data_IF_044973249484
#
_entry.id   IF_044973249484
#
_cell.length_a   1.000
_cell.length_b   1.000
_cell.length_c   1.000
_cell.angle_alpha   90.00
_cell.angle_beta   90.00
_cell.angle_gamma   90.00
#
_symmetry.space_group_name_H-M   'P 1'
#
loop_
_entity.id
_entity.type
_entity.pdbx_description
1 polymer ?
#
# COMPACT_ATOMS: atom_id res chain seq x y z
N UNK A 1 41.51 27.60 24.65
CA UNK A 1 39.88 27.84 22.98
C UNK A 1 39.41 26.77 23.22
N UNK A 2 38.55 26.06 23.57
CA UNK A 2 37.58 24.89 23.35
C UNK A 2 36.67 25.07 21.91
N UNK A 3 36.76 24.00 20.75
CA UNK A 3 36.24 23.85 19.67
C UNK A 3 35.47 23.12 20.21
N UNK A 4 33.72 23.30 19.85
CA UNK A 4 32.77 22.67 20.33
C UNK A 4 32.33 22.05 18.64
N UNK A 5 32.59 21.12 18.50
CA UNK A 5 32.11 19.90 17.07
C UNK A 5 30.38 20.09 17.09
N UNK A 6 29.76 20.39 16.76
CA UNK A 6 28.23 20.45 16.72
C UNK A 6 28.68 19.14 15.56
N UNK A 7 27.85 17.65 16.71
CA UNK A 7 27.25 17.36 15.42
C UNK A 7 25.98 17.44 15.06
N UNK A 8 25.96 17.22 13.50
CA UNK A 8 24.84 17.31 12.92
C UNK A 8 24.19 16.38 12.30
N UNK A 9 22.86 15.82 12.87
CA UNK A 9 22.84 14.67 12.63
C UNK A 9 22.55 14.61 11.22
N UNK A 10 23.31 13.99 10.40
CA UNK A 10 22.91 13.90 8.91
C UNK A 10 21.78 12.85 8.61
N UNK A 11 20.46 13.24 8.46
CA UNK A 11 19.69 12.43 7.74
C UNK A 11 19.80 12.53 6.30
N UNK A 12 19.65 10.96 5.67
CA UNK A 12 20.00 10.52 4.31
C UNK A 12 19.33 11.35 4.07
N UNK A 13 20.11 11.86 2.68
CA UNK A 13 19.24 12.64 1.75
C UNK A 13 18.82 11.49 0.31
N UNK A 14 17.37 11.70 0.07
CA UNK A 14 16.42 11.00 -1.23
C UNK A 14 16.24 11.93 -2.34
N UNK A 15 15.90 11.44 -3.26
CA UNK A 15 15.37 12.05 -4.83
C UNK A 15 14.05 12.43 -4.41
N UNK A 16 13.27 12.97 -5.02
CA UNK A 16 12.05 13.92 -4.73
C UNK A 16 11.92 14.51 -6.34
N UNK A 17 11.98 13.92 -7.46
CA UNK A 17 11.53 14.66 -8.81
C UNK A 17 13.43 14.57 -9.05
N UNK A 18 12.93 15.76 -9.23
CA UNK A 18 14.25 16.98 -9.58
C UNK A 18 15.02 17.40 -8.38
N UNK A 19 14.56 17.42 -6.92
CA UNK A 19 15.25 17.81 -6.44
C UNK A 19 15.27 16.89 -5.09
N UNK A 20 16.68 17.10 -4.20
CA UNK A 20 16.96 16.34 -3.20
C UNK A 20 16.42 17.15 -1.80
N UNK A 21 15.79 16.08 -0.91
CA UNK A 21 15.13 16.56 0.24
C UNK A 21 15.58 15.63 1.42
N UNK A 22 15.29 15.90 2.23
CA UNK A 22 15.50 14.83 3.88
C UNK A 22 14.00 13.43 3.50
N UNK A 23 14.57 12.39 4.32
CA UNK A 23 13.97 11.45 3.79
C UNK A 23 12.64 11.23 4.20
N UNK A 24 12.27 11.70 5.63
CA UNK A 24 11.38 12.87 6.28
C UNK A 24 10.18 13.62 5.34
N UNK A 25 11.38 14.38 4.65
CA UNK A 25 10.41 15.87 3.92
C UNK A 25 9.96 14.87 2.59
N UNK A 26 10.35 13.61 1.97
CA UNK A 26 9.75 13.18 0.79
C UNK A 26 8.42 12.36 1.05
N UNK A 27 8.83 11.87 2.31
CA UNK A 27 7.43 11.20 2.81
C UNK A 27 6.27 12.15 2.97
N UNK A 28 6.63 13.32 3.53
CA UNK A 28 5.75 14.42 3.97
C UNK A 28 4.99 15.44 2.41
N UNK A 29 6.16 15.01 1.64
CA UNK A 29 5.51 15.55 0.40
C UNK A 29 4.61 14.87 -0.87
N UNK A 30 5.18 13.09 -0.40
CA UNK A 30 4.31 12.11 -1.03
C UNK A 30 3.13 12.03 -0.73
N UNK A 31 2.72 11.88 1.12
CA UNK A 31 1.87 12.12 1.57
C UNK A 31 0.60 12.95 1.01
N UNK A 32 1.45 14.19 1.15
CA UNK A 32 0.66 15.60 0.30
C UNK A 32 -0.46 15.43 -0.66
N UNK A 33 0.51 14.98 -1.27
CA UNK A 33 0.01 14.70 -3.12
C UNK A 33 -1.35 13.74 -3.17
N UNK A 34 -1.00 12.68 -2.42
CA UNK A 34 -1.66 11.82 -1.88
C UNK A 34 -3.25 12.19 -1.40
N UNK A 35 -2.91 13.06 -0.71
CA UNK A 35 -4.15 13.76 -0.04
C UNK A 35 -4.84 14.45 -1.12
N UNK A 36 -4.30 15.25 -1.70
CA UNK A 36 -5.26 16.01 -2.70
C UNK A 36 -5.82 15.21 -3.69
N UNK A 37 -5.04 14.15 -4.32
CA UNK A 37 -5.71 13.74 -5.43
C UNK A 37 -6.30 12.37 -5.03
N UNK A 38 -6.68 11.46 -3.90
CA UNK A 38 -7.24 10.47 -3.73
C UNK A 38 -8.63 10.21 -4.02
N UNK A 39 -9.40 11.23 -4.47
CA UNK A 39 -10.91 11.17 -4.71
C UNK A 39 -10.54 10.77 -6.48
N UNK A 40 -9.39 10.96 -7.11
CA UNK A 40 -9.62 10.86 -8.29
C UNK A 40 -7.45 10.43 -8.80
N UNK A 41 -7.33 9.35 -7.71
CA UNK A 41 -6.11 8.75 -8.20
C UNK A 41 -6.20 7.83 -9.22
N UNK A 42 -7.62 6.63 -9.16
CA UNK A 42 -7.87 6.06 -10.11
C UNK A 42 -7.66 6.37 -11.87
N UNK A 43 -8.43 7.48 -12.27
CA UNK A 43 -8.49 8.53 -12.88
C UNK A 43 -7.11 8.62 -13.31
N UNK A 44 -6.13 9.63 -12.41
CA UNK A 44 -5.09 9.89 -13.01
C UNK A 44 -3.91 8.89 -13.57
N UNK A 45 -4.51 7.52 -12.59
CA UNK A 45 -3.83 6.64 -13.21
C UNK A 45 -3.72 6.10 -14.38
N UNK A 46 -5.15 6.08 -14.86
CA UNK A 46 -5.98 5.26 -15.92
C UNK A 46 -5.08 6.57 -17.27
N UNK A 47 -5.08 7.84 -16.99
CA UNK A 47 -4.75 8.94 -17.93
C UNK A 47 -3.23 8.70 -18.19
N UNK A 48 -2.38 8.45 -17.19
CA UNK A 48 -0.89 8.67 -17.22
C UNK A 48 -0.27 6.86 -17.45
N UNK A 49 -1.19 5.88 -17.63
CA UNK A 49 -0.89 4.56 -17.72
C UNK A 49 -1.72 4.58 -19.12
N UNK A 50 -2.96 4.75 -19.44
CA UNK A 50 -3.65 4.78 -21.08
C UNK A 50 -4.55 3.22 -20.72
N UNK A 51 -4.65 3.55 -19.09
CA UNK A 51 -5.55 2.16 -19.05
C UNK A 51 -4.76 0.70 -18.33
N UNK A 52 -4.05 0.49 -19.04
CA UNK A 52 -3.06 -0.72 -19.15
C UNK A 52 -2.81 -0.91 -17.28
N UNK A 53 -2.25 -0.14 -16.63
CA UNK A 53 -2.40 -0.44 -14.88
C UNK A 53 -3.70 -1.35 -14.30
N UNK A 54 -4.79 -1.44 -15.35
CA UNK A 54 -5.92 -2.21 -14.81
C UNK A 54 -5.70 -3.57 -15.37
N UNK A 55 -4.94 -3.54 -16.25
CA UNK A 55 -4.72 -5.19 -16.88
C UNK A 55 -3.61 -5.77 -16.33
N UNK A 56 -2.82 -4.89 -15.79
CA UNK A 56 -1.53 -5.63 -14.73
C UNK A 56 -2.11 -5.94 -13.37
N UNK A 57 -3.14 -4.65 -12.85
CA UNK A 57 -3.70 -5.37 -11.87
C UNK A 57 -4.70 -6.69 -12.60
N UNK A 58 -5.53 -6.44 -13.35
CA UNK A 58 -6.17 -8.06 -13.61
C UNK A 58 -5.50 -9.50 -13.61
N UNK A 59 -4.05 -9.25 -14.36
CA UNK A 59 -3.26 -10.25 -14.69
C UNK A 59 -2.81 -10.77 -13.21
N UNK A 60 -1.97 -9.87 -12.35
CA UNK A 60 -1.46 -9.77 -10.62
C UNK A 60 -2.51 -10.71 -10.11
N UNK A 61 -3.70 -10.61 -10.05
CA UNK A 61 -4.49 -11.27 -9.63
C UNK A 61 -5.06 -12.55 -10.44
N UNK A 62 -5.32 -12.81 -11.61
CA UNK A 62 -5.32 -14.03 -12.23
C UNK A 62 -4.05 -14.83 -11.61
N UNK A 63 -2.75 -14.33 -11.45
CA UNK A 63 -1.52 -15.29 -11.64
C UNK A 63 -1.63 -15.64 -9.80
N UNK A 64 -2.06 -14.90 -9.17
CA UNK A 64 -2.54 -15.40 -7.68
C UNK A 64 -3.19 -15.98 -6.94
N UNK A 65 -4.16 -16.31 -7.89
CA UNK A 65 -5.58 -17.16 -8.64
C UNK A 65 -6.00 -17.26 -6.81
N UNK A 66 -6.68 -16.28 -6.33
CA UNK A 66 -7.04 -16.80 -5.01
C UNK A 66 -8.22 -17.60 -4.91
N UNK A 67 -8.15 -18.72 -4.17
CA UNK A 67 -9.07 -20.03 -4.10
C UNK A 67 -10.28 -18.86 -3.28
N UNK A 68 -11.37 -20.25 -4.09
CA UNK A 68 -12.65 -20.32 -3.81
C UNK A 68 -13.20 -21.08 -2.57
N UNK A 69 -12.70 -20.52 -1.33
CA UNK A 69 -12.98 -21.10 -0.44
C UNK A 69 -12.42 -19.97 0.80
N UNK A 70 -13.84 -20.99 2.05
CA UNK A 70 -13.67 -19.55 3.13
C UNK A 70 -12.46 -19.63 4.22
N UNK A 71 -11.70 -18.95 4.76
CA UNK A 71 -10.54 -18.72 5.77
C UNK A 71 -9.42 -18.20 5.00
N UNK A 72 -9.79 -17.87 3.86
CA UNK A 72 -8.23 -17.36 3.31
C UNK A 72 -8.11 -15.90 3.62
N UNK A 73 -6.76 -15.44 3.88
CA UNK A 73 -7.03 -14.17 3.96
C UNK A 73 -5.07 -13.59 3.00
N UNK A 74 -5.23 -12.52 2.71
CA UNK A 74 -4.68 -11.75 2.33
C UNK A 74 -4.33 -10.56 2.53
N UNK A 75 -3.38 -9.65 3.13
CA UNK A 75 -2.30 -8.48 3.18
C UNK A 75 -2.11 -7.38 1.67
N UNK A 76 -3.04 -6.72 1.64
CA UNK A 76 -2.57 -5.42 0.20
C UNK A 76 -2.23 -4.17 0.88
N UNK A 77 -0.68 -4.21 0.61
CA UNK A 77 0.42 -3.31 1.14
C UNK A 77 0.79 -2.02 0.52
N UNK A 78 0.44 -1.04 1.02
CA UNK A 78 0.14 -0.21 0.08
C UNK A 78 -0.65 0.28 -1.25
N UNK A 79 -1.63 -0.42 -0.38
CA UNK A 79 -3.17 -0.46 -1.44
C UNK A 79 -4.29 0.35 -1.70
N UNK A 80 -3.90 1.71 -0.92
CA UNK A 80 -4.75 2.50 -1.23
C UNK A 80 -5.78 2.53 -1.17
N UNK A 81 -6.74 2.63 -2.08
CA UNK A 81 -8.53 2.99 -2.40
C UNK A 81 -8.83 1.44 -2.64
N UNK A 82 -8.03 0.38 -2.10
CA UNK A 82 -8.14 -1.17 -2.32
C UNK A 82 -8.66 -1.71 -3.33
N UNK A 83 -8.17 -0.95 -4.14
CA UNK A 83 -8.80 -1.72 -6.04
C UNK A 83 -8.52 -3.23 -6.57
N UNK A 84 -7.21 -3.62 -5.96
CA UNK A 84 -6.25 -4.88 -6.09
C UNK A 84 -7.42 -5.63 -4.76
N UNK A 85 -7.42 -5.27 -3.43
CA UNK A 85 -7.99 -6.36 -2.74
C UNK A 85 -9.43 -5.83 -3.05
N UNK A 86 -10.24 -5.07 -3.24
CA UNK A 86 -11.65 -5.72 -4.09
C UNK A 86 -11.74 -6.45 -5.03
N UNK A 87 -10.79 -6.59 -6.50
CA UNK A 87 -10.58 -7.61 -7.37
C UNK A 87 -10.30 -9.33 -6.75
N UNK A 88 -9.54 -9.20 -5.82
CA UNK A 88 -9.01 -10.25 -4.61
C UNK A 88 -10.12 -11.18 -4.68
N UNK A 89 -11.41 -10.17 -4.04
CA UNK A 89 -12.54 -10.62 -3.12
C UNK A 89 -13.36 -10.90 -4.19
N UNK A 90 -13.73 -10.21 -5.55
CA UNK A 90 -14.22 -10.90 -6.87
C UNK A 90 -14.02 -11.91 -7.06
N UNK A 91 -12.69 -12.15 -7.57
CA UNK A 91 -12.00 -13.10 -8.24
C UNK A 91 -11.98 -14.55 -7.13
N UNK A 92 -12.14 -14.59 -5.52
CA UNK A 92 -12.39 -15.83 -4.63
C UNK A 92 -13.98 -15.71 -4.59
N UNK A 93 -14.57 -15.25 -5.27
CA UNK A 93 -16.13 -15.53 -5.01
C UNK A 93 -16.46 -14.66 -3.87
N UNK A 94 -16.15 -13.49 -2.93
CA UNK A 94 -16.76 -13.02 -1.84
C UNK A 94 -15.70 -14.26 -0.83
N UNK A 95 -15.03 -15.40 -1.02
CA UNK A 95 -14.25 -16.06 0.05
C UNK A 95 -13.37 -15.74 0.59
N UNK A 96 -12.13 -14.47 -0.01
CA UNK A 96 -11.34 -14.61 0.46
C UNK A 96 -11.41 -13.09 1.35
N UNK A 97 -10.85 -12.80 2.76
CA UNK A 97 -10.87 -11.76 3.46
C UNK A 97 -9.54 -10.84 3.12
N UNK A 98 -9.36 -9.57 2.77
CA UNK A 98 -8.60 -8.78 2.20
C UNK A 98 -8.73 -7.18 3.29
N UNK A 99 -6.95 -7.23 3.46
CA UNK A 99 -6.85 -6.54 4.84
C UNK A 99 -5.77 -5.24 3.90
N UNK A 100 -6.38 -4.00 3.36
CA UNK A 100 -5.70 -3.01 3.19
C UNK A 100 -4.78 -1.86 3.90
N UNK A 101 -3.53 -2.18 3.86
CA UNK A 101 -2.44 -1.68 4.75
C UNK A 101 -2.04 -0.19 3.49
N UNK A 102 -2.13 0.54 4.68
CA UNK A 102 -1.80 2.10 3.26
C UNK A 102 -1.29 2.76 5.20
N UNK A 103 -0.16 3.73 4.54
CA UNK A 103 0.09 4.86 5.44
C UNK A 103 -0.32 6.05 5.40
N UNK A 104 -1.47 6.33 4.09
CA UNK A 104 -2.33 7.31 3.71
C UNK A 104 -3.80 7.24 4.59
N UNK A 105 -3.90 8.04 5.35
CA UNK A 105 -5.26 7.67 6.24
C UNK A 105 -6.39 7.98 4.92
N UNK A 106 -5.99 8.72 4.07
CA UNK A 106 -7.00 9.59 3.29
C UNK A 106 -7.59 8.77 2.15
N UNK A 107 -6.31 7.70 1.49
CA UNK A 107 -6.26 6.71 0.46
C UNK A 107 -7.40 5.72 1.53
N UNK A 108 -7.54 5.10 2.28
CA UNK A 108 -8.02 4.19 2.99
C UNK A 108 -9.59 4.75 3.18
N UNK A 109 -9.78 6.29 3.73
CA UNK A 109 -11.32 6.90 3.85
C UNK A 109 -11.60 5.86 2.74
N UNK A 110 -11.45 6.92 1.58
CA UNK A 110 -11.94 6.25 0.25
C UNK A 110 -12.06 5.02 -0.12
N UNK A 111 -11.44 3.95 0.08
CA UNK A 111 -11.07 2.51 0.30
C UNK A 111 -12.30 2.52 1.16
N UNK A 112 -12.73 2.23 2.44
CA UNK A 112 -13.77 2.37 2.83
C UNK A 112 -14.98 2.71 2.42
N UNK A 113 -15.31 3.88 1.92
CA UNK A 113 -16.54 4.34 1.10
C UNK A 113 -16.62 3.48 -0.15
N UNK A 114 -15.50 2.96 -0.73
CA UNK A 114 -15.91 2.40 -1.68
C UNK A 114 -16.17 0.70 -1.41
N UNK A 115 -15.60 0.06 -0.56
CA UNK A 115 -16.00 -0.94 -0.11
C UNK A 115 -17.52 -0.86 0.14
N UNK A 116 -18.56 0.00 0.94
CA UNK A 116 -19.60 0.05 1.05
C UNK A 116 -20.41 0.03 0.21
N UNK A 117 -19.94 0.71 -0.98
CA UNK A 117 -20.68 0.93 -1.88
C UNK A 117 -20.79 -0.39 -2.80
N UNK A 118 -19.55 -1.00 -3.22
CA UNK A 118 -19.58 -2.40 -3.39
C UNK A 118 -20.15 -3.74 -2.35
N UNK A 119 -20.52 -3.30 -1.38
CA UNK A 119 -21.15 -4.51 -0.48
C UNK A 119 -19.92 -5.24 -0.12
N UNK A 120 -18.62 -4.71 0.12
CA UNK A 120 -17.42 -5.75 0.15
C UNK A 120 -16.81 -5.45 1.84
N UNK A 121 -17.43 -4.75 2.39
CA UNK A 121 -17.39 -4.11 3.74
C UNK A 121 -17.21 -5.63 4.66
N UNK A 122 -17.64 -6.44 4.27
CA UNK A 122 -17.84 -7.74 5.26
C UNK A 122 -16.44 -8.70 4.82
N UNK A 123 -15.95 -8.21 3.90
CA UNK A 123 -14.53 -8.91 3.20
C UNK A 123 -13.47 -8.14 3.23
N UNK A 124 -13.56 -6.54 3.46
CA UNK A 124 -12.19 -6.15 3.89
C UNK A 124 -12.57 -5.09 4.77
N UNK A 125 -11.03 -4.90 5.52
CA UNK A 125 -10.53 -4.19 6.53
C UNK A 125 -9.30 -3.27 5.81
N UNK A 126 -9.39 -2.18 6.47
CA UNK A 126 -8.46 -1.31 6.27
C UNK A 126 -7.28 -0.71 7.59
N UNK A 127 -6.22 -0.95 7.44
CA UNK A 127 -4.91 -0.54 8.66
C UNK A 127 -4.24 0.20 8.19
N UNK A 128 -4.32 1.91 8.70
CA UNK A 128 -3.27 2.83 8.64
C UNK A 128 -1.81 2.18 9.36
N UNK A 129 -1.12 1.98 8.20
CA UNK A 129 0.29 1.58 9.33
C UNK A 129 1.29 1.59 8.03
N UNK A 130 2.53 1.43 8.81
CA UNK A 130 4.07 1.85 7.93
C UNK A 130 4.34 0.06 6.94
N UNK A 131 4.42 -0.48 6.18
CA UNK A 131 5.10 -1.43 5.46
C UNK A 131 6.20 -2.01 6.16
N UNK A 132 6.96 -1.37 6.60
CA UNK A 132 8.50 -1.48 7.53
C UNK A 132 7.87 -2.09 9.21
N UNK A 133 6.90 -1.69 9.42
CA UNK A 133 6.13 -2.25 10.80
C UNK A 133 4.43 -2.65 11.01
N UNK A 134 4.72 -4.02 10.38
CA UNK A 134 3.34 -4.30 9.99
C UNK A 134 2.49 -4.47 11.75
N UNK A 135 1.50 -4.12 11.90
CA UNK A 135 0.80 -4.56 13.26
C UNK A 135 -0.26 -5.75 13.21
N UNK A 136 0.65 -6.60 12.93
CA UNK A 136 0.00 -8.31 12.76
C UNK A 136 1.00 -9.36 13.20
N UNK A 137 0.15 -10.52 14.37
CA UNK A 137 1.02 -11.28 14.30
C UNK A 137 2.35 -12.03 13.24
N UNK A 138 3.12 -12.85 13.51
CA UNK A 138 3.89 -13.49 12.36
C UNK A 138 2.56 -14.77 12.21
N UNK A 139 2.62 -15.46 10.80
CA UNK A 139 1.69 -16.19 10.23
C UNK A 139 0.38 -15.64 9.70
N UNK A 140 0.10 -14.58 10.02
CA UNK A 140 -1.35 -14.24 10.26
C UNK A 140 -2.18 -13.97 8.61
N UNK A 141 -1.04 -14.46 7.48
CA UNK A 141 -1.82 -14.18 6.26
C UNK A 141 -1.45 -15.50 5.61
N UNK A 142 -2.64 -15.46 4.38
CA UNK A 142 -2.08 -16.84 3.36
C UNK A 142 -1.22 -16.01 2.37
N UNK A 143 -1.52 -14.68 1.88
CA UNK A 143 -0.86 -14.33 0.55
C UNK A 143 -0.61 -12.42 1.13
N UNK A 144 0.56 -11.62 0.64
CA UNK A 144 0.84 -10.69 0.71
C UNK A 144 1.09 -9.98 -1.45
N UNK A 145 0.55 -8.62 -0.92
CA UNK A 145 0.50 -8.00 -2.03
C UNK A 145 1.21 -6.79 -1.91
N UNK A 146 2.16 -6.45 -2.60
CA UNK A 146 2.60 -4.74 -3.06
C UNK A 146 2.81 -4.74 -4.40
N UNK A 147 1.96 -3.87 -4.85
CA UNK A 147 2.13 -3.45 -6.33
C UNK A 147 3.19 -1.86 -6.47
N UNK A 148 2.51 -1.21 -7.00
CA UNK A 148 2.89 0.10 -7.80
C UNK A 148 3.80 0.80 -6.20
N UNK A 149 3.45 0.48 -5.25
CA UNK A 149 3.75 1.68 -3.62
C UNK A 149 5.35 0.74 -3.28
N UNK A 150 5.56 -0.18 -3.58
CA UNK A 150 6.83 -0.49 -2.89
C UNK A 150 8.03 0.42 -3.28
N UNK A 151 7.65 1.37 -4.49
CA UNK A 151 9.07 2.08 -4.58
C UNK A 151 8.81 3.07 -3.98
N UNK A 152 8.19 3.63 -3.01
CA UNK A 152 7.96 4.43 -2.21
C UNK A 152 8.32 3.96 -1.09
N UNK A 153 8.52 2.88 -0.22
CA UNK A 153 9.16 2.14 0.60
C UNK A 153 10.79 2.41 0.53
N UNK A 154 10.87 3.55 1.88
CA UNK A 154 12.72 3.88 1.99
C UNK A 154 13.55 2.62 2.10
N UNK A 155 12.68 1.81 2.80
CA UNK A 155 13.89 0.24 3.58
C UNK A 155 12.96 -1.28 2.83
N UNK A 156 13.00 -1.37 1.54
CA UNK A 156 12.85 -2.04 0.78
C UNK A 156 12.82 -3.53 1.55
N UNK A 157 14.00 -3.47 2.16
CA UNK A 157 14.45 -5.60 2.86
C UNK A 157 13.83 -5.28 3.91
N UNK A 158 13.55 -4.35 4.92
CA UNK A 158 13.11 -4.22 6.12
C UNK A 158 11.55 -4.21 5.96
N UNK A 159 11.02 -4.17 4.77
CA UNK A 159 9.45 -4.58 4.22
C UNK A 159 9.52 -5.97 4.11
N UNK A 160 10.38 -6.10 3.13
CA UNK A 160 10.04 -7.92 2.64
C UNK A 160 10.72 -8.58 3.78
N UNK A 161 10.54 -8.26 4.86
CA UNK A 161 11.56 -9.24 5.84
C UNK A 161 9.71 -8.95 7.06
N UNK A 162 8.92 -8.05 7.12
CA UNK A 162 8.13 -7.94 7.53
C UNK A 162 6.95 -8.85 7.03
N UNK A 163 6.61 -8.64 5.55
CA UNK A 163 6.00 -9.41 4.43
C UNK A 163 6.11 -10.82 4.79
N UNK A 164 7.53 -11.56 4.93
CA UNK A 164 7.96 -12.68 5.23
C UNK A 164 7.84 -13.10 7.12
N UNK A 165 7.81 -12.16 7.49
CA UNK A 165 7.49 -12.69 8.93
C UNK A 165 5.60 -12.64 8.80
N UNK A 166 4.54 -12.02 8.30
CA UNK A 166 3.20 -12.27 8.71
C UNK A 166 3.11 -13.36 7.91
N UNK A 167 3.56 -13.66 6.54
CA UNK A 167 3.02 -15.22 5.63
C UNK A 167 3.54 -16.34 6.34
#
# INVERSE_FOLDING_TARGET
MSVERTTAAGGMETSYGFKRVGEGEKQSLVNDVFHKVANRYDLMNDLMSGGLHRLWKDAMVAWLNPPKRAGWRVLDVAGGTGDIAFRIVDASHGHAHATVLDINGSMLAVGRDRAEKKRLSGNTDFVEANAEELPFPDASFDAYTIAFGIRNVPHIDVALGEAFRVL
#
